data_IF_065940761116
#
_entry.id   IF_065940761116
#
_cell.length_a   1.000
_cell.length_b   1.000
_cell.length_c   1.000
_cell.angle_alpha   90.00
_cell.angle_beta   90.00
_cell.angle_gamma   90.00
#
_symmetry.space_group_name_H-M   'P 1'
#
loop_
_entity.id
_entity.type
_entity.pdbx_description
1 polymer ?
#
# COMPACT_ATOMS: atom_id res chain seq x y z
N UNK A 1 -6.75 -5.44 -19.72
CA UNK A 1 -6.22 -4.22 -20.08
C UNK A 1 -4.98 -4.59 -20.55
N UNK A 2 -4.18 -4.09 -21.48
CA UNK A 2 -2.60 -4.01 -21.01
C UNK A 2 -2.90 -2.35 -20.28
N UNK A 3 -2.08 -2.29 -18.97
CA UNK A 3 -1.08 -1.10 -18.57
C UNK A 3 -0.76 -0.11 -19.28
N UNK A 4 -1.17 1.20 -19.28
CA UNK A 4 -0.96 2.18 -20.64
C UNK A 4 0.75 2.60 -19.88
N UNK A 5 1.38 2.68 -20.32
CA UNK A 5 2.56 3.04 -19.87
C UNK A 5 2.66 4.87 -20.31
N UNK A 6 2.89 5.35 -19.26
CA UNK A 6 3.28 6.92 -19.21
C UNK A 6 4.42 7.82 -19.36
N UNK A 7 5.19 8.21 -20.17
CA UNK A 7 6.60 8.77 -20.28
C UNK A 7 7.15 10.19 -19.89
N UNK A 8 7.77 10.19 -19.58
CA UNK A 8 7.75 12.04 -19.24
C UNK A 8 7.44 12.15 -17.76
N UNK A 9 8.23 11.08 -16.62
CA UNK A 9 7.67 11.37 -15.55
C UNK A 9 8.75 11.56 -14.35
N UNK A 10 8.95 12.24 -13.33
CA UNK A 10 10.01 12.44 -12.00
C UNK A 10 9.40 11.75 -11.38
N UNK A 11 9.99 10.38 -10.71
CA UNK A 11 9.71 9.75 -9.59
C UNK A 11 10.98 10.09 -8.76
N UNK A 12 10.36 10.12 -7.60
CA UNK A 12 11.35 9.93 -6.17
C UNK A 12 10.95 9.11 -5.16
N UNK A 13 12.16 8.35 -4.46
CA UNK A 13 11.64 7.47 -3.52
C UNK A 13 11.68 8.00 -2.43
N UNK A 14 10.45 7.81 -1.54
CA UNK A 14 10.70 8.11 0.25
C UNK A 14 10.61 6.94 0.70
N UNK A 15 11.63 7.36 2.05
CA UNK A 15 11.87 6.25 2.51
C UNK A 15 11.85 6.57 4.27
N UNK A 16 10.02 5.81 4.58
CA UNK A 16 9.75 5.68 6.18
C UNK A 16 9.28 7.02 5.96
N UNK A 17 8.44 7.26 7.21
CA UNK A 17 7.71 8.41 7.49
C UNK A 17 8.25 9.62 7.67
N UNK A 18 10.13 9.56 7.87
CA UNK A 18 11.10 10.70 7.88
C UNK A 18 11.02 11.52 6.69
N UNK A 19 11.05 11.24 5.32
CA UNK A 19 10.92 11.19 4.28
C UNK A 19 9.83 11.70 3.52
N UNK A 20 8.18 10.95 3.99
CA UNK A 20 7.47 11.10 3.42
C UNK A 20 6.33 12.30 4.41
N UNK A 21 6.04 12.07 5.30
CA UNK A 21 5.31 13.67 5.39
C UNK A 21 6.21 14.54 5.45
N UNK A 22 7.32 14.85 5.71
CA UNK A 22 7.46 16.67 4.90
C UNK A 22 6.70 16.70 3.98
N UNK A 23 7.32 15.73 3.15
CA UNK A 23 7.14 16.22 1.44
C UNK A 23 5.44 16.05 1.15
N UNK A 24 4.73 14.65 1.76
CA UNK A 24 3.17 14.93 1.71
C UNK A 24 2.41 16.23 1.92
N UNK A 25 2.74 16.44 3.47
CA UNK A 25 2.46 17.65 4.15
C UNK A 25 2.72 19.41 3.36
N UNK A 26 4.07 19.61 2.96
CA UNK A 26 4.32 20.03 2.12
C UNK A 26 3.40 20.70 0.71
N UNK A 27 3.38 19.53 0.02
CA UNK A 27 2.53 19.27 -1.11
C UNK A 27 1.19 19.88 -0.90
N UNK A 28 0.32 18.91 0.12
CA UNK A 28 -0.77 19.66 0.49
C UNK A 28 -1.21 21.04 0.96
N UNK A 29 0.10 21.59 1.70
CA UNK A 29 -0.11 22.39 2.53
C UNK A 29 -0.28 23.65 1.09
N UNK A 30 0.67 23.84 0.02
CA UNK A 30 0.60 24.17 -1.24
C UNK A 30 -0.70 23.77 -2.44
N UNK A 31 -1.67 22.62 -1.92
CA UNK A 31 -2.62 22.81 -3.23
C UNK A 31 -3.82 23.92 -2.82
N UNK A 32 -4.15 24.18 -4.40
CA UNK A 32 -4.93 25.13 -4.69
C UNK A 32 -6.44 24.97 -4.99
N UNK A 33 -6.50 23.69 -6.12
CA UNK A 33 -8.05 23.08 -6.35
C UNK A 33 -8.33 22.20 -5.50
N UNK A 34 -7.73 21.15 -5.39
CA UNK A 34 -8.03 19.66 -5.05
C UNK A 34 -6.74 18.88 -4.47
N UNK A 35 -7.03 18.44 -3.26
CA UNK A 35 -6.50 17.16 -2.69
C UNK A 35 -7.26 15.68 -2.62
N UNK A 36 -6.87 14.75 -3.11
CA UNK A 36 -7.47 13.38 -3.19
C UNK A 36 -6.63 12.69 -2.56
N UNK A 37 -7.34 11.96 -0.76
CA UNK A 37 -6.59 11.06 -0.54
C UNK A 37 -7.24 10.40 -0.07
N UNK A 38 -6.36 8.75 -0.03
CA UNK A 38 -6.42 7.47 -0.26
C UNK A 38 -5.81 6.64 0.93
N UNK A 39 -6.16 6.24 2.01
CA UNK A 39 -5.27 5.48 3.17
C UNK A 39 -5.92 4.46 3.76
N UNK A 40 -5.26 3.16 4.44
CA UNK A 40 -6.10 2.53 5.25
C UNK A 40 -6.20 2.87 6.57
N UNK A 41 -5.14 3.34 7.38
CA UNK A 41 -5.10 3.58 8.92
C UNK A 41 -4.40 5.66 8.53
N UNK A 42 -5.62 6.34 9.83
CA UNK A 42 -5.05 7.38 10.25
C UNK A 42 -5.22 6.83 11.84
N UNK A 43 -4.27 6.97 12.84
CA UNK A 43 -4.21 7.23 13.88
C UNK A 43 -4.42 9.02 14.45
N UNK A 44 -5.29 8.96 15.45
CA UNK A 44 -5.31 10.49 16.58
C UNK A 44 -3.60 10.05 17.34
N UNK A 45 -3.01 10.54 16.63
CA UNK A 45 -1.05 10.52 17.06
C UNK A 45 -0.49 12.00 16.44
N UNK A 46 0.92 12.00 16.99
CA UNK A 46 1.59 13.00 16.19
C UNK A 46 1.31 13.54 14.54
N UNK A 47 1.08 12.43 13.80
CA UNK A 47 1.42 12.50 12.65
C UNK A 47 -0.43 12.74 12.52
N UNK A 48 -1.02 11.96 12.38
CA UNK A 48 -2.18 11.82 12.44
C UNK A 48 -3.00 13.72 12.75
N UNK A 49 -2.33 14.08 13.73
CA UNK A 49 -3.19 15.52 14.24
C UNK A 49 -2.27 16.47 13.44
N UNK A 50 -1.00 16.44 12.55
CA UNK A 50 -0.68 17.54 11.67
C UNK A 50 -1.07 17.02 9.97
N UNK A 51 -1.62 15.97 10.14
CA UNK A 51 -2.54 16.02 8.83
C UNK A 51 -3.56 16.43 9.28
N UNK A 52 -4.85 16.32 10.28
CA UNK A 52 -5.65 16.86 10.19
C UNK A 52 -6.39 18.51 10.46
N UNK A 53 -4.66 18.83 10.86
CA UNK A 53 -4.74 20.12 11.21
C UNK A 53 -3.79 20.84 9.67
N UNK A 54 -3.32 20.27 8.99
CA UNK A 54 -2.95 20.65 7.51
C UNK A 54 -4.37 20.76 6.31
N UNK A 55 -4.76 19.39 6.54
CA UNK A 55 -6.28 19.05 5.63
C UNK A 55 -7.12 20.84 6.09
N UNK A 56 -8.00 20.97 7.62
CA UNK A 56 -8.36 21.97 7.66
C UNK A 56 -8.09 23.20 7.28
N UNK A 57 -6.50 23.41 7.18
CA UNK A 57 -6.24 24.92 6.93
C UNK A 57 -6.50 25.19 5.47
N UNK A 58 -6.10 23.80 4.65
CA UNK A 58 -6.79 23.46 3.42
C UNK A 58 -7.70 23.86 2.67
N UNK A 59 -8.57 23.46 3.81
CA UNK A 59 -10.30 23.26 3.27
C UNK A 59 -10.71 25.01 3.45
N UNK A 60 -10.25 25.29 4.42
CA UNK A 60 -10.62 26.77 4.91
C UNK A 60 -10.14 27.60 3.93
N UNK A 61 -8.84 27.72 2.47
CA UNK A 61 -8.79 28.13 1.64
C UNK A 61 -9.57 27.78 0.77
N UNK A 62 -10.80 27.40 0.70
CA UNK A 62 -11.60 26.76 -0.44
C UNK A 62 -11.01 25.58 -1.73
N UNK A 63 -10.27 25.03 -1.11
CA UNK A 63 -9.81 23.52 -2.02
C UNK A 63 -10.57 22.98 -1.49
N UNK A 64 -10.57 21.45 -2.53
CA UNK A 64 -11.87 20.69 -2.58
C UNK A 64 -11.26 19.60 -2.01
N UNK A 65 -11.49 18.97 -0.42
CA UNK A 65 -10.28 17.99 -0.15
C UNK A 65 -11.33 16.69 0.14
N UNK A 66 -10.90 15.62 -0.32
CA UNK A 66 -11.58 14.28 -0.51
C UNK A 66 -10.76 14.15 0.37
N UNK A 67 -11.23 12.77 1.20
CA UNK A 67 -10.48 11.95 2.52
C UNK A 67 -11.45 10.50 1.96
N UNK A 68 -10.60 9.54 1.63
CA UNK A 68 -11.34 7.74 2.02
C UNK A 68 -10.21 7.19 2.62
N UNK A 69 -10.73 6.53 3.95
CA UNK A 69 -10.85 5.54 4.66
C UNK A 69 -11.11 4.17 4.74
N UNK A 70 -10.84 3.45 5.31
CA UNK A 70 -10.78 2.61 5.30
C UNK A 70 -11.37 2.31 6.32
N UNK A 71 -12.92 1.44 6.67
CA UNK A 71 -13.57 1.62 8.01
C UNK A 71 -13.73 0.79 9.11
N UNK A 72 -12.50 -0.24 8.65
CA UNK A 72 -11.77 -1.54 9.51
C UNK A 72 -10.78 -0.44 10.00
N UNK A 73 -9.60 -0.11 8.96
CA UNK A 73 -8.12 0.76 9.74
C UNK A 73 -8.21 1.82 10.64
N UNK A 74 -9.69 3.11 10.49
CA UNK A 74 -9.53 4.08 10.92
C UNK A 74 -11.16 3.72 11.94
N UNK A 75 -11.75 3.02 12.22
CA UNK A 75 -12.95 2.75 12.91
C UNK A 75 -12.77 3.25 14.67
N UNK A 76 -11.19 3.32 15.37
CA UNK A 76 -10.67 3.82 16.28
C UNK A 76 -10.21 5.31 16.20
N UNK A 77 -10.65 6.37 15.39
CA UNK A 77 -10.57 7.54 15.31
C UNK A 77 -11.92 8.17 16.23
N UNK A 78 -11.40 9.38 17.20
CA UNK A 78 -12.55 9.98 17.70
C UNK A 78 -13.46 10.53 17.10
N UNK A 79 -14.65 10.54 17.68
CA UNK A 79 -15.18 11.66 16.25
C UNK A 79 -15.31 12.88 16.33
N UNK A 80 -14.80 13.64 17.36
CA UNK A 80 -13.82 15.15 17.30
C UNK A 80 -13.24 15.25 16.73
N UNK A 81 -12.20 14.50 15.97
CA UNK A 81 -10.88 14.17 15.24
C UNK A 81 -11.59 14.77 13.71
N UNK A 82 -12.75 13.71 13.43
CA UNK A 82 -13.61 13.63 12.06
C UNK A 82 -14.40 15.00 12.31
N UNK A 83 -15.01 15.48 13.07
CA UNK A 83 -16.20 16.29 12.67
C UNK A 83 -15.40 17.90 13.05
N UNK A 84 -14.39 18.04 13.31
CA UNK A 84 -13.35 18.97 13.19
C UNK A 84 -13.17 19.23 11.89
N UNK A 85 -12.97 18.25 11.14
CA UNK A 85 -11.85 18.22 9.64
C UNK A 85 -13.88 18.38 8.88
N UNK A 86 -14.70 18.25 8.99
CA UNK A 86 -15.77 17.92 7.96
C UNK A 86 -16.91 19.48 8.44
N UNK A 87 -16.38 19.88 9.63
CA UNK A 87 -16.96 21.39 9.93
C UNK A 87 -15.92 22.77 9.30
N UNK A 88 -14.80 22.40 8.94
CA UNK A 88 -13.73 22.84 8.35
C UNK A 88 -13.92 22.56 6.31
N UNK A 89 -15.36 21.67 5.89
CA UNK A 89 -14.84 21.56 4.81
C UNK A 89 -14.33 20.59 4.04
N UNK A 90 -13.43 19.75 4.58
CA UNK A 90 -13.14 18.32 4.07
C UNK A 90 -14.59 17.29 4.52
N UNK A 91 -14.27 16.80 3.16
CA UNK A 91 -15.39 15.83 2.86
C UNK A 91 -14.62 14.23 3.22
N UNK A 92 -15.04 13.81 4.35
CA UNK A 92 -14.66 12.16 4.48
C UNK A 92 -15.66 10.82 4.60
N UNK A 93 -14.84 10.30 4.02
CA UNK A 93 -15.37 9.10 3.25
C UNK A 93 -14.87 7.68 4.26
N UNK A 94 -16.02 6.82 4.82
CA UNK A 94 -15.69 5.75 5.46
C UNK A 94 -15.77 4.69 4.15
N UNK A 95 -14.51 3.51 3.46
CA UNK A 95 -14.89 2.88 2.95
C UNK A 95 -15.52 1.47 3.71
N UNK A 96 -16.59 0.71 3.07
CA UNK A 96 -17.30 -0.41 3.99
C UNK A 96 -17.15 -0.45 5.22
N UNK A 97 -18.00 0.63 6.05
CA UNK A 97 -18.33 0.74 6.89
C UNK A 97 -19.52 -0.23 7.41
N UNK A 98 -18.91 -1.38 8.63
CA UNK A 98 -19.70 -2.54 9.07
C UNK A 98 -19.84 -1.87 10.61
N UNK A 99 -21.02 -2.24 11.14
CA UNK A 99 -21.10 -2.44 12.56
C UNK A 99 -19.94 -3.57 13.18
N UNK A 100 -19.95 -3.35 14.46
CA UNK A 100 -19.14 -4.04 15.35
C UNK A 100 -19.98 -5.10 16.06
N UNK A 101 -20.11 -6.47 15.70
CA UNK A 101 -20.49 -7.92 16.15
C UNK A 101 -19.95 -7.91 17.42
N UNK A 102 -20.70 -7.84 18.53
CA UNK A 102 -20.75 -8.52 19.70
C UNK A 102 -19.20 -7.79 19.83
N UNK A 103 -18.66 -6.10 19.92
CA UNK A 103 -17.44 -5.74 19.97
C UNK A 103 -16.58 -6.27 19.11
N UNK A 104 -16.76 -6.89 17.93
CA UNK A 104 -15.71 -7.27 16.82
C UNK A 104 -16.07 -7.25 15.64
N UNK A 105 -14.71 -6.49 14.78
CA UNK A 105 -14.92 -6.00 13.77
C UNK A 105 -15.49 -7.06 12.60
N UNK A 106 -16.46 -7.15 11.51
CA UNK A 106 -17.30 -8.04 10.85
C UNK A 106 -16.45 -7.81 9.76
N UNK A 107 -15.53 -6.51 8.63
CA UNK A 107 -15.24 -6.30 7.90
C UNK A 107 -13.87 -6.76 7.53
N UNK A 108 -13.68 -8.18 7.98
CA UNK A 108 -12.03 -8.68 8.27
C UNK A 108 -11.41 -8.93 6.42
N UNK A 109 -12.46 -8.90 5.57
CA UNK A 109 -11.71 -9.31 3.92
C UNK A 109 -12.32 -7.72 3.26
N UNK A 110 -11.59 -7.52 1.86
CA UNK A 110 -11.79 -6.66 0.95
C UNK A 110 -11.32 -5.21 1.55
N UNK A 111 -10.35 -5.08 1.82
CA UNK A 111 -10.02 -3.35 2.20
C UNK A 111 -9.73 -2.68 1.66
N UNK A 112 -10.15 -1.52 1.69
CA UNK A 112 -9.18 -0.37 1.30
C UNK A 112 -7.94 0.03 1.76
N UNK A 113 -6.53 -0.80 0.95
CA UNK A 113 -5.60 -0.81 1.47
C UNK A 113 -4.67 0.44 0.51
N UNK A 114 -4.93 0.86 -0.02
CA UNK A 114 -4.11 1.98 -1.16
C UNK A 114 -3.65 2.50 -0.27
N UNK A 115 -2.85 3.65 -0.28
CA UNK A 115 -2.54 4.96 0.55
C UNK A 115 -1.82 5.64 -1.10
N UNK A 116 -2.49 6.54 -1.12
CA UNK A 116 -2.44 7.74 -2.75
C UNK A 116 -2.69 8.99 -1.82
N UNK A 117 -1.82 9.76 -2.31
CA UNK A 117 -2.53 11.14 -2.38
C UNK A 117 -2.47 12.00 -3.57
N UNK A 118 -3.17 12.47 -4.40
CA UNK A 118 -3.23 13.61 -5.44
C UNK A 118 -3.42 15.21 -4.80
N UNK A 119 -2.33 15.83 -5.64
CA UNK A 119 -2.52 16.86 -5.32
C UNK A 119 -2.82 18.35 -6.55
N UNK A 120 -3.88 19.32 -6.87
CA UNK A 120 -4.04 19.53 -8.05
C UNK A 120 -4.00 18.55 -9.21
N UNK A 121 -4.11 17.35 -9.17
CA UNK A 121 -4.03 16.56 -10.36
C UNK A 121 -2.85 16.64 -11.32
N UNK A 122 -1.43 17.48 -10.40
CA UNK A 122 -0.05 17.61 -10.81
C UNK A 122 0.77 16.71 -9.95
N UNK A 123 0.82 16.58 -8.77
CA UNK A 123 1.36 15.46 -7.93
C UNK A 123 1.06 14.55 -7.15
N UNK A 124 1.59 13.41 -7.36
CA UNK A 124 0.85 11.98 -6.77
C UNK A 124 1.87 11.41 -5.18
N UNK A 125 1.14 11.01 -4.80
CA UNK A 125 2.20 10.00 -3.35
C UNK A 125 1.75 8.47 -3.70
N UNK A 126 2.19 7.41 -3.70
CA UNK A 126 1.52 5.90 -3.37
C UNK A 126 2.72 5.48 -3.10
N UNK A 127 2.41 4.44 -2.10
CA UNK A 127 3.11 3.89 -1.21
C UNK A 127 2.48 3.04 -0.43
N UNK A 128 3.34 2.51 0.97
CA UNK A 128 2.79 1.76 1.95
C UNK A 128 2.73 2.50 3.11
N UNK A 129 3.09 3.63 3.18
CA UNK A 129 2.91 4.32 4.61
C UNK A 129 1.65 4.92 4.94
N UNK A 130 0.89 4.76 6.07
CA UNK A 130 0.19 5.36 6.78
C UNK A 130 0.19 6.57 7.50
N UNK A 131 -0.95 6.83 7.58
CA UNK A 131 -0.39 8.42 8.44
C UNK A 131 -0.95 7.61 10.52
N UNK A 132 0.60 7.62 10.44
CA UNK A 132 0.84 7.32 11.73
C UNK A 132 2.26 7.36 12.47
N UNK A 133 2.71 7.50 13.66
CA UNK A 133 3.83 7.82 13.93
C UNK A 133 4.57 6.46 14.42
N UNK A 134 4.26 5.25 13.50
CA UNK A 134 4.80 4.28 13.65
C UNK A 134 5.51 4.22 12.28
N UNK A 135 5.84 5.24 12.31
CA UNK A 135 6.33 4.80 10.32
C UNK A 135 8.02 6.47 11.00
N UNK A 136 7.66 7.15 11.77
CA UNK A 136 9.07 7.71 12.11
C UNK A 136 9.36 6.74 12.84
N UNK A 137 11.04 7.47 13.23
CA UNK A 137 12.20 6.65 14.23
C UNK A 137 11.82 7.02 15.28
N UNK A 138 11.56 8.07 15.61
CA UNK A 138 11.35 8.17 16.67
C UNK A 138 10.41 7.67 17.68
N UNK A 139 9.22 7.11 17.35
CA UNK A 139 8.45 6.13 17.40
C UNK A 139 9.53 4.66 18.72
N UNK A 140 10.79 4.72 18.27
CA UNK A 140 11.68 3.31 19.20
C UNK A 140 11.74 2.12 17.90
N UNK A 141 11.82 1.27 18.97
CA UNK A 141 12.12 0.07 17.91
C UNK A 141 11.33 -0.73 16.98
N UNK A 142 9.78 -0.26 17.59
CA UNK A 142 8.76 -0.39 16.81
C UNK A 142 8.07 -0.10 15.47
N UNK A 143 9.31 1.15 15.48
CA UNK A 143 8.77 2.16 13.82
C UNK A 143 8.82 0.88 12.63
N UNK A 144 8.27 1.42 11.66
CA UNK A 144 8.22 0.79 10.39
C UNK A 144 9.24 1.03 9.20
N UNK A 145 9.71 -0.20 8.80
CA UNK A 145 10.30 0.22 7.64
C UNK A 145 9.49 0.53 6.42
N UNK A 146 9.16 1.40 5.68
CA UNK A 146 8.07 1.50 5.02
C UNK A 146 8.88 2.23 3.74
N UNK A 147 7.98 2.44 2.96
CA UNK A 147 8.69 3.16 1.17
C UNK A 147 7.44 3.42 0.61
N UNK A 148 6.78 5.00 -0.05
CA UNK A 148 6.66 5.55 -1.07
C UNK A 148 7.31 5.82 -2.23
N UNK A 149 6.48 7.03 -3.10
CA UNK A 149 7.10 7.77 -4.03
C UNK A 149 6.11 8.88 -4.09
N UNK A 150 7.16 10.03 -4.36
CA UNK A 150 6.56 11.23 -5.02
C UNK A 150 6.52 11.00 -6.65
N UNK A 151 5.46 11.52 -6.91
CA UNK A 151 5.69 11.55 -9.32
C UNK A 151 4.74 12.61 -9.37
N UNK A 152 5.74 13.34 -10.37
CA UNK A 152 5.56 14.47 -11.24
C UNK A 152 5.47 14.16 -12.40
N UNK A 153 4.18 14.40 -13.30
CA UNK A 153 4.44 13.73 -14.95
C UNK A 153 2.49 13.55 -15.47
N UNK A 154 3.00 13.08 -16.25
CA UNK A 154 1.55 12.46 -17.04
C UNK A 154 1.29 11.39 -16.36
N UNK A 155 1.88 10.57 -15.66
CA UNK A 155 0.88 9.25 -14.93
C UNK A 155 0.38 10.04 -14.02
N UNK A 156 0.11 11.06 -13.28
CA UNK A 156 -0.43 11.43 -12.49
C UNK A 156 -1.73 12.08 -12.70
N UNK A 157 -2.36 11.72 -14.02
CA UNK A 157 -3.67 11.99 -14.57
C UNK A 157 -4.22 10.36 -14.23
N UNK A 158 -3.31 9.43 -14.45
CA UNK A 158 -3.84 7.53 -13.96
C UNK A 158 -3.96 7.67 -13.18
N UNK A 159 -3.18 7.93 -12.08
CA UNK A 159 -3.99 7.88 -10.04
C UNK A 159 -4.93 8.53 -10.11
N UNK A 160 -5.10 10.09 -10.28
CA UNK A 160 -6.23 10.98 -10.49
C UNK A 160 -7.81 10.28 -10.41
N UNK A 161 -7.11 9.81 -12.21
CA UNK A 161 -8.44 8.96 -12.70
C UNK A 161 -8.86 7.62 -11.59
N UNK A 162 -8.01 7.31 -11.58
CA UNK A 162 -8.09 5.85 -10.27
C UNK A 162 -8.98 6.09 -9.01
N UNK A 163 -8.58 7.60 -8.42
CA UNK A 163 -8.84 8.12 -7.02
C UNK A 163 -10.78 8.37 -7.63
N UNK A 164 -10.78 9.74 -8.56
CA UNK A 164 -11.69 9.38 -8.77
C UNK A 164 -13.33 8.65 -8.92
N UNK A 165 -12.21 7.64 -9.67
CA UNK A 165 -13.28 6.11 -9.60
C UNK A 165 -13.56 5.68 -8.48
N UNK A 166 -12.76 5.82 -7.28
CA UNK A 166 -13.06 5.03 -6.40
C UNK A 166 -13.96 6.06 -5.58
N UNK A 167 -13.88 7.12 -5.33
CA UNK A 167 -14.96 7.99 -5.24
C UNK A 167 -16.34 8.55 -6.06
N UNK A 168 -15.91 7.87 -7.30
CA UNK A 168 -17.31 7.85 -7.84
C UNK A 168 -18.71 8.35 -7.25
N UNK A 169 -18.83 7.08 -6.10
CA UNK A 169 -20.49 6.50 -5.27
C UNK A 169 -20.84 7.83 -4.09
N UNK A 170 -19.78 8.77 -4.38
CA UNK A 170 -19.97 10.23 -3.33
C UNK A 170 -19.76 11.17 -4.50
N UNK A 171 -18.80 11.63 -4.91
CA UNK A 171 -18.92 12.62 -6.16
C UNK A 171 -20.34 12.93 -6.48
N UNK A 172 -20.39 14.28 -6.84
CA UNK A 172 -21.29 15.01 -7.72
C UNK A 172 -20.47 15.04 -9.35
N UNK A 173 -19.86 15.15 -9.19
CA UNK A 173 -19.04 15.43 -10.30
C UNK A 173 -17.44 15.18 -10.54
N UNK A 174 -16.84 14.28 -11.34
CA UNK A 174 -15.84 13.70 -11.66
C UNK A 174 -15.02 14.41 -12.88
N UNK A 175 -14.31 15.70 -12.35
CA UNK A 175 -13.12 16.30 -12.72
C UNK A 175 -12.35 15.80 -13.82
N UNK A 176 -12.26 15.26 -14.93
CA UNK A 176 -11.22 14.83 -15.93
C UNK A 176 -9.89 16.03 -15.13
N UNK A 177 -8.65 15.62 -15.22
CA UNK A 177 -7.48 16.50 -14.98
C UNK A 177 -6.59 15.93 -16.51
N UNK A 178 -6.52 17.11 -17.17
CA UNK A 178 -5.60 16.75 -18.42
C UNK A 178 -3.86 16.32 -17.71
N UNK A 179 -3.21 15.45 -18.26
CA UNK A 179 -2.43 14.95 -17.70
C UNK A 179 -1.54 15.71 -18.11
N UNK A 180 -0.57 16.20 -16.77
CA UNK A 180 0.41 17.30 -16.35
C UNK A 180 1.85 16.76 -17.76
N UNK A 181 2.32 18.54 -17.66
CA UNK A 181 3.79 18.32 -18.37
C UNK A 181 4.30 17.45 -18.06
N UNK A 182 5.53 17.10 -19.12
CA UNK A 182 6.35 15.86 -19.05
C UNK A 182 7.38 16.75 -18.16
N UNK A 183 7.97 15.88 -16.59
CA UNK A 183 8.98 16.63 -15.63
C UNK A 183 10.20 16.12 -15.70
N UNK A 184 10.31 14.72 -15.96
CA UNK A 184 11.17 13.91 -16.13
C UNK A 184 11.94 12.98 -17.16
N UNK A 185 12.48 11.80 -17.09
CA UNK A 185 13.20 11.02 -17.77
C UNK A 185 11.96 9.91 -17.52
N UNK A 186 11.60 9.28 -16.99
CA UNK A 186 11.32 8.10 -16.19
C UNK A 186 9.38 7.66 -16.72
N UNK A 187 9.41 6.21 -17.56
CA UNK A 187 8.11 5.53 -17.83
C UNK A 187 7.23 5.27 -16.35
N UNK A 188 6.31 5.41 -16.71
CA UNK A 188 5.52 4.88 -15.14
C UNK A 188 3.87 4.49 -15.31
N UNK A 189 3.10 3.54 -14.58
CA UNK A 189 2.34 3.23 -15.04
C UNK A 189 1.51 2.68 -13.42
N UNK A 190 0.50 3.07 -13.25
CA UNK A 190 -0.64 2.87 -12.12
C UNK A 190 -0.96 1.39 -12.11
N UNK A 191 -0.77 0.47 -11.62
CA UNK A 191 -1.01 -0.84 -11.59
C UNK A 191 -1.80 -0.54 -10.40
N UNK A 192 -3.45 -1.21 -10.23
CA UNK A 192 -4.52 -1.61 -9.38
C UNK A 192 -4.54 -3.28 -9.13
N UNK A 193 -5.52 -3.42 -8.07
CA UNK A 193 -6.00 -4.79 -8.05
C UNK A 193 -7.61 -3.88 -7.08
N UNK A 194 -8.64 -4.42 -7.86
CA UNK A 194 -9.84 -4.55 -7.16
C UNK A 194 -10.75 -5.68 -7.05
N UNK A 195 -12.15 -5.32 -6.94
CA UNK A 195 -12.52 -6.31 -7.33
C UNK A 195 -13.82 -6.62 -8.01
N UNK A 196 -13.45 -6.13 -9.04
CA UNK A 196 -14.21 -5.15 -10.54
C UNK A 196 -13.51 -6.32 -11.80
N UNK A 197 -12.76 -5.31 -12.28
CA UNK A 197 -12.26 -5.58 -13.83
C UNK A 197 -10.50 -5.54 -13.46
N UNK A 198 -9.86 -5.07 -12.39
CA UNK A 198 -8.63 -5.24 -12.32
C UNK A 198 -8.05 -6.16 -11.19
N UNK A 199 -8.65 -7.99 -10.92
CA UNK A 199 -8.38 -8.42 -10.22
C UNK A 199 -7.36 -9.23 -9.81
N UNK A 200 -6.37 -9.12 -10.66
CA UNK A 200 -4.74 -10.06 -10.78
C UNK A 200 -3.95 -8.46 -11.35
N UNK A 201 -3.93 -7.35 -11.49
CA UNK A 201 -3.71 -7.08 -12.79
C UNK A 201 -1.83 -6.87 -11.80
N UNK A 202 -2.33 -6.31 -10.88
CA UNK A 202 -0.64 -6.17 -9.72
C UNK A 202 -0.07 -7.88 -9.73
N UNK A 203 -0.36 -9.21 -9.40
CA UNK A 203 -0.16 -10.70 -9.85
C UNK A 203 0.80 -10.60 -11.57
N UNK A 204 -0.47 -10.18 -11.95
CA UNK A 204 0.75 -10.36 -13.46
C UNK A 204 1.54 -9.67 -13.85
N UNK A 205 1.66 -8.20 -13.57
CA UNK A 205 2.86 -7.59 -13.54
C UNK A 205 4.10 -7.99 -12.44
N UNK A 206 3.81 -8.82 -11.58
CA UNK A 206 5.31 -9.26 -11.15
C UNK A 206 5.13 -10.85 -11.43
N UNK A 207 4.50 -11.64 -12.20
CA UNK A 207 5.01 -12.38 -12.79
C UNK A 207 5.26 -12.39 -14.07
N UNK A 208 5.27 -11.40 -15.09
CA UNK A 208 5.45 -11.09 -16.09
C UNK A 208 7.13 -9.96 -15.70
N UNK A 209 7.05 -9.43 -14.77
CA UNK A 209 9.00 -9.19 -14.70
C UNK A 209 9.48 -10.51 -14.35
N UNK A 210 9.17 -11.62 -13.21
CA UNK A 210 10.20 -12.12 -12.91
C UNK A 210 10.01 -13.44 -14.37
N UNK A 211 9.15 -13.61 -15.17
CA UNK A 211 9.53 -14.87 -15.82
C UNK A 211 10.26 -13.90 -16.79
N UNK A 212 10.65 -12.55 -17.12
CA UNK A 212 12.22 -11.49 -18.26
C UNK A 212 13.26 -11.29 -17.36
N UNK A 213 12.93 -11.99 -16.31
CA UNK A 213 13.93 -11.46 -15.42
C UNK A 213 15.17 -12.10 -16.02
N UNK A 214 16.39 -11.49 -15.81
CA UNK A 214 17.89 -12.15 -16.84
C UNK A 214 19.21 -11.70 -15.80
N UNK A 215 19.21 -11.30 -14.42
CA UNK A 215 20.28 -10.55 -13.92
C UNK A 215 19.81 -10.84 -12.55
N UNK A 216 18.88 -10.16 -12.19
CA UNK A 216 18.60 -10.18 -10.76
C UNK A 216 17.11 -9.46 -10.42
N UNK A 217 16.19 -10.30 -9.35
CA UNK A 217 15.37 -9.81 -8.59
C UNK A 217 15.78 -9.68 -7.58
N UNK A 218 15.51 -8.22 -6.58
CA UNK A 218 14.97 -8.47 -5.33
C UNK A 218 13.67 -7.85 -4.84
N UNK A 219 13.02 -8.88 -3.61
CA UNK A 219 11.80 -8.33 -3.29
C UNK A 219 11.82 -7.70 -1.93
N UNK A 220 11.67 -6.88 -1.41
CA UNK A 220 11.13 -6.24 -0.06
C UNK A 220 10.30 -6.38 0.45
N UNK A 221 9.28 -7.21 1.10
CA UNK A 221 7.87 -7.25 1.63
C UNK A 221 7.48 -7.46 3.07
N UNK A 222 6.69 -7.17 3.39
CA UNK A 222 6.15 -7.21 4.97
C UNK A 222 5.18 -8.53 5.01
N UNK A 223 4.79 -9.17 4.47
CA UNK A 223 3.92 -10.32 4.40
C UNK A 223 3.99 -10.93 2.99
N UNK A 224 5.10 -12.19 3.06
CA UNK A 224 5.53 -12.91 1.98
C UNK A 224 4.67 -14.12 2.36
N UNK A 225 3.34 -14.83 1.45
CA UNK A 225 2.83 -15.84 1.15
C UNK A 225 2.62 -15.65 0.24
N UNK A 226 3.20 -15.92 -1.05
CA UNK A 226 2.74 -15.68 -2.37
C UNK A 226 1.47 -16.91 -2.64
N UNK A 227 0.97 -16.50 -4.17
CA UNK A 227 0.27 -17.34 -4.52
C UNK A 227 1.61 -18.50 -5.45
N UNK A 228 0.69 -19.95 -5.24
CA UNK A 228 1.87 -21.04 -6.04
C UNK A 228 2.29 -20.70 -7.45
N UNK A 229 2.19 -19.33 -8.52
CA UNK A 229 2.15 -19.19 -9.52
C UNK A 229 3.47 -18.45 -9.11
N UNK A 230 3.31 -17.24 -8.38
CA UNK A 230 4.68 -16.16 -7.73
C UNK A 230 5.93 -17.41 -7.43
N UNK A 231 5.60 -17.98 -6.52
CA UNK A 231 6.45 -18.91 -6.12
C UNK A 231 7.38 -19.79 -6.96
N UNK A 232 6.68 -20.15 -8.03
CA UNK A 232 7.25 -21.09 -8.76
C UNK A 232 7.91 -20.23 -10.41
N UNK A 233 7.45 -18.74 -10.58
CA UNK A 233 8.34 -17.78 -11.20
C UNK A 233 9.59 -17.53 -10.87
N UNK A 234 9.74 -17.08 -9.13
CA UNK A 234 10.78 -17.18 -8.32
C UNK A 234 11.73 -18.17 -8.84
N UNK A 235 11.32 -19.59 -8.20
CA UNK A 235 11.69 -20.37 -8.49
C UNK A 235 12.78 -20.92 -9.90
N UNK A 236 11.99 -20.65 -10.64
CA UNK A 236 12.05 -20.54 -12.10
C UNK A 236 13.34 -19.69 -12.77
N UNK A 237 13.36 -18.76 -11.81
CA UNK A 237 14.45 -17.14 -12.43
C UNK A 237 15.16 -17.76 -11.70
N UNK A 238 15.88 -18.47 -10.77
CA UNK A 238 16.66 -18.90 -9.87
C UNK A 238 17.72 -19.99 -10.63
N UNK A 239 16.62 -21.00 -11.41
CA UNK A 239 16.68 -22.06 -11.90
C UNK A 239 17.57 -21.82 -13.45
N UNK A 240 17.38 -20.14 -13.72
CA UNK A 240 17.69 -19.94 -14.71
C UNK A 240 18.80 -19.42 -14.87
N UNK A 241 19.57 -19.02 -13.71
CA UNK A 241 20.53 -18.44 -13.33
C UNK A 241 20.72 -16.64 -12.61
N UNK A 242 19.28 -16.47 -12.29
CA UNK A 242 19.02 -15.09 -12.22
C UNK A 242 19.07 -14.67 -10.56
N UNK A 243 19.98 -14.21 -10.29
CA UNK A 243 20.05 -13.95 -8.73
C UNK A 243 18.80 -13.19 -8.32
N UNK A 244 18.25 -14.55 -6.99
CA UNK A 244 16.68 -13.76 -6.10
C UNK A 244 16.54 -13.79 -4.99
N UNK A 245 16.91 -12.73 -4.34
CA UNK A 245 16.94 -12.43 -2.98
C UNK A 245 15.35 -11.80 -2.38
N UNK A 246 15.19 -12.20 -1.66
CA UNK A 246 13.94 -11.57 -0.32
C UNK A 246 14.47 -11.70 0.61
N UNK A 247 14.17 -9.95 0.83
CA UNK A 247 14.03 -9.30 1.77
C UNK A 247 12.71 -9.63 2.97
N UNK A 248 12.60 -10.07 3.85
CA UNK A 248 11.61 -10.76 4.63
C UNK A 248 11.29 -10.39 6.05
N UNK A 249 9.80 -9.86 6.72
CA UNK A 249 9.74 -9.37 7.58
C UNK A 249 10.82 -10.42 8.88
N UNK A 250 11.82 -9.96 9.60
CA UNK A 250 12.17 -10.86 10.53
C UNK A 250 12.05 -10.72 12.24
N UNK A 251 10.91 -9.34 12.70
CA UNK A 251 10.49 -8.98 13.75
C UNK A 251 9.04 -8.72 13.23
N UNK A 252 8.21 -9.50 13.36
CA UNK A 252 6.81 -9.92 12.99
C UNK A 252 6.07 -8.50 14.06
N UNK A 253 4.99 -7.73 13.66
CA UNK A 253 4.15 -7.60 14.44
C UNK A 253 2.98 -8.80 14.32
N UNK A 254 2.66 -9.44 13.57
CA UNK A 254 2.03 -10.63 13.43
C UNK A 254 3.15 -12.12 13.19
N UNK A 255 3.21 -12.60 14.59
CA UNK A 255 3.66 -13.84 14.85
C UNK A 255 3.30 -15.10 13.17
N UNK A 256 2.16 -15.43 13.31
CA UNK A 256 1.41 -16.34 12.46
C UNK A 256 2.17 -16.19 11.38
N UNK A 257 2.46 -14.32 10.38
CA UNK A 257 2.34 -14.36 9.51
C UNK A 257 3.67 -15.16 9.22
N UNK A 258 4.82 -14.51 9.95
CA UNK A 258 6.23 -14.81 9.76
C UNK A 258 6.37 -16.70 9.63
N UNK A 259 5.48 -17.23 10.32
CA UNK A 259 5.51 -19.20 11.03
C UNK A 259 5.13 -19.56 9.53
N UNK A 260 4.06 -18.97 8.74
CA UNK A 260 3.65 -19.03 6.97
C UNK A 260 4.22 -19.18 6.22
N UNK A 261 5.45 -17.77 6.60
CA UNK A 261 6.01 -17.52 5.21
C UNK A 261 7.40 -18.49 5.37
N UNK A 262 7.63 -18.92 6.76
CA UNK A 262 8.90 -19.63 6.86
C UNK A 262 8.26 -21.36 6.46
N UNK A 263 7.13 -21.30 5.96
CA UNK A 263 6.67 -22.49 5.26
C UNK A 263 7.13 -23.15 3.93
N UNK A 264 7.15 -22.01 3.49
CA UNK A 264 7.77 -21.60 2.11
C UNK A 264 9.30 -21.67 2.04
N UNK A 265 10.17 -21.37 2.62
CA UNK A 265 11.53 -21.11 2.47
C UNK A 265 12.30 -22.37 2.18
N UNK A 266 12.03 -23.28 2.48
CA UNK A 266 12.75 -24.66 2.36
C UNK A 266 12.68 -24.94 0.40
N UNK A 267 11.09 -24.66 0.06
CA UNK A 267 11.02 -24.68 -1.33
C UNK A 267 11.59 -23.69 -2.53
N UNK A 268 12.03 -22.54 -1.82
CA UNK A 268 13.29 -21.46 -2.14
C UNK A 268 14.48 -21.60 -2.46
N UNK A 269 14.86 -21.93 -1.06
CA UNK A 269 16.36 -22.20 -0.86
C UNK A 269 16.73 -22.85 -1.57
N UNK A 270 16.37 -23.99 -2.05
CA UNK A 270 16.68 -25.72 -2.56
C UNK A 270 16.81 -25.47 -4.00
N UNK A 271 16.62 -24.12 -4.37
CA UNK A 271 16.95 -23.83 -5.92
C UNK A 271 17.56 -22.27 -5.92
N UNK A 272 18.59 -21.85 -4.84
CA UNK A 272 19.39 -20.78 -4.82
C UNK A 272 19.10 -19.45 -4.46
N UNK A 273 17.47 -19.08 -3.93
CA UNK A 273 16.50 -17.96 -3.70
C UNK A 273 17.47 -17.65 -2.34
N UNK A 274 17.87 -16.36 -2.35
CA UNK A 274 18.55 -16.08 -1.37
C UNK A 274 17.27 -15.26 -0.47
N UNK A 275 17.24 -16.13 1.43
CA UNK A 275 16.28 -15.38 2.14
C UNK A 275 16.77 -14.40 3.00
N UNK A 276 16.44 -13.15 3.10
CA UNK A 276 17.27 -12.21 4.69
C UNK A 276 15.91 -11.79 5.83
N UNK A 277 16.05 -12.12 6.35
CA UNK A 277 15.08 -12.04 7.68
C UNK A 277 15.39 -10.50 8.38
N UNK A 278 14.72 -9.15 7.76
CA UNK A 278 15.31 -7.89 8.32
C UNK A 278 15.11 -7.82 9.99
N UNK A 279 15.76 -7.36 10.49
CA UNK A 279 15.45 -7.74 11.83
C UNK A 279 16.11 -6.12 12.84
N UNK A 280 16.31 -5.02 12.16
CA UNK A 280 16.69 -4.02 12.91
C UNK A 280 15.40 -3.04 13.64
N UNK A 281 14.09 -3.22 12.80
CA UNK A 281 12.38 -2.78 13.34
C UNK A 281 11.56 -3.79 12.03
N UNK A 282 10.20 -3.73 12.48
CA UNK A 282 9.15 -4.37 11.81
C UNK A 282 9.66 -3.27 9.91
N UNK A 283 9.46 -4.78 9.65
CA UNK A 283 9.66 -4.17 7.64
C UNK A 283 7.69 -4.52 7.52
N UNK A 284 7.35 -2.64 6.42
CA UNK A 284 6.38 -3.27 6.76
C UNK A 284 6.16 -2.57 4.68
N UNK A 285 7.58 -2.81 4.43
CA UNK A 285 7.73 -2.08 2.58
C UNK A 285 7.15 -3.53 1.70
N UNK A 286 6.52 -2.51 0.56
CA UNK A 286 6.68 -3.59 -0.77
C UNK A 286 6.97 -2.82 -1.89
N UNK A 287 8.02 -3.68 -2.03
CA UNK A 287 8.67 -2.84 -3.06
C UNK A 287 9.43 -4.02 -4.09
N UNK A 288 9.97 -3.67 -4.89
CA UNK A 288 10.44 -5.35 -6.06
C UNK A 288 11.50 -4.12 -6.86
N UNK A 289 12.44 -5.26 -7.12
CA UNK A 289 13.04 -4.69 -8.67
C UNK A 289 13.83 -5.67 -9.74
N UNK A 290 13.40 -5.86 -10.58
CA UNK A 290 14.11 -6.67 -11.81
C UNK A 290 14.82 -6.27 -12.21
N UNK A 291 15.67 -6.69 -12.74
CA UNK A 291 17.66 -6.52 -13.65
C UNK A 291 17.58 -4.64 -13.17
N UNK A 292 17.94 -4.25 -14.50
CA UNK A 292 18.45 -2.54 -14.22
C UNK A 292 17.28 -1.54 -14.78
N UNK A 293 16.17 -1.96 -14.67
CA UNK A 293 15.49 -0.86 -14.99
C UNK A 293 13.90 -0.44 -14.33
N UNK A 294 13.23 -2.30 -14.21
CA UNK A 294 11.93 -2.50 -13.74
C UNK A 294 11.34 -2.29 -12.22
N UNK A 295 10.96 -1.35 -11.80
CA UNK A 295 10.66 -1.50 -10.19
C UNK A 295 9.30 -1.32 -9.74
N UNK A 296 9.07 -1.35 -8.89
CA UNK A 296 7.73 -1.30 -7.90
C UNK A 296 7.36 -1.01 -6.93
N UNK A 297 6.77 0.04 -6.64
CA UNK A 297 6.24 1.05 -4.94
C UNK A 297 4.68 0.81 -4.78
N UNK A 298 4.56 0.49 -3.72
CA UNK A 298 3.24 0.30 -3.76
C UNK A 298 2.53 -0.32 -1.97
N UNK A 299 0.94 0.05 -2.11
CA UNK A 299 0.86 -0.98 -1.18
C UNK A 299 0.30 -2.36 -0.92
N UNK A 300 0.87 -3.07 -2.13
CA UNK A 300 0.32 -4.77 -2.06
C UNK A 300 1.18 -5.50 -1.40
N UNK A 301 0.98 -6.13 -0.11
CA UNK A 301 1.81 -7.29 0.03
C UNK A 301 1.53 -8.67 -0.91
N UNK A 302 2.56 -9.38 -0.96
CA UNK A 302 2.74 -10.49 -1.88
C UNK A 302 2.07 -11.48 -0.92
N UNK A 303 0.50 -11.51 -0.83
CA UNK A 303 0.12 -12.61 0.12
C UNK A 303 -1.25 -12.68 -0.78
N UNK A 304 -2.06 -13.46 -0.12
CA UNK A 304 -3.39 -13.96 -0.56
C UNK A 304 -4.93 -12.68 -0.30
N UNK A 305 -4.64 -12.25 0.64
CA UNK A 305 -5.42 -11.25 1.19
C UNK A 305 -5.08 -9.85 -0.02
N UNK A 306 -3.73 -9.86 -0.14
CA UNK A 306 -3.38 -8.44 -0.94
C UNK A 306 -3.86 -8.63 -2.70
N UNK A 307 -3.42 -9.72 -2.61
CA UNK A 307 -3.86 -10.22 -4.03
C UNK A 307 -5.01 -10.39 -4.61
N UNK A 308 -6.15 -10.94 -3.31
CA UNK A 308 -7.28 -11.23 -3.72
C UNK A 308 -8.42 -10.34 -3.34
N UNK A 309 -8.30 -10.12 -2.08
CA UNK A 309 -9.40 -8.84 -1.51
C UNK A 309 -9.26 -7.92 -1.45
N UNK A 310 -8.09 -7.11 -0.90
CA UNK A 310 -8.17 -5.69 -0.55
C UNK A 310 -8.52 -5.04 -2.00
N UNK A 311 -8.36 -3.67 -2.03
CA UNK A 311 -7.86 -2.59 -2.90
C UNK A 311 -6.69 -2.19 -3.21
N UNK A 312 -5.72 -2.53 -3.72
CA UNK A 312 -4.28 -2.09 -3.66
C UNK A 312 -3.93 -1.44 -5.12
N UNK A 313 -3.16 -0.62 -4.76
CA UNK A 313 -2.02 0.17 -5.68
C UNK A 313 -0.92 0.43 -5.79
N UNK A 314 -0.16 -0.07 -7.09
CA UNK A 314 1.49 -0.40 -7.16
C UNK A 314 1.78 0.58 -8.65
N UNK A 315 2.68 1.89 -7.86
CA UNK A 315 3.46 2.44 -9.11
C UNK A 315 4.04 1.46 -10.03
N UNK A 316 4.04 1.10 -11.24
CA UNK A 316 5.38 0.50 -11.67
C UNK A 316 6.31 1.11 -12.58
N UNK A 317 7.61 1.42 -12.58
CA UNK A 317 8.23 2.47 -12.82
C UNK A 317 9.58 1.77 -13.52
N UNK A 318 10.06 2.25 -14.76
CA UNK A 318 11.49 1.62 -15.43
C UNK A 318 12.18 3.19 -15.54
N UNK A 319 13.02 3.05 -14.91
CA UNK A 319 14.14 3.92 -14.80
C UNK A 319 15.27 3.49 -13.87
N UNK A 320 16.39 3.62 -14.47
CA UNK A 320 17.72 2.72 -14.18
C UNK A 320 18.26 3.72 -13.37
N UNK A 321 18.11 4.88 -13.23
CA UNK A 321 18.48 5.75 -11.76
C UNK A 321 17.82 5.41 -10.59
N UNK A 322 16.39 5.54 -10.95
CA UNK A 322 15.59 5.02 -9.36
C UNK A 322 15.73 3.44 -9.32
N UNK A 323 15.77 2.90 -9.94
CA UNK A 323 16.54 1.27 -10.04
C UNK A 323 17.46 0.95 -8.94
N UNK A 324 19.10 1.88 -9.65
CA UNK A 324 19.94 1.64 -8.83
C UNK A 324 19.65 2.10 -7.34
N UNK A 325 19.49 3.09 -7.31
CA UNK A 325 19.20 3.90 -6.24
C UNK A 325 18.42 3.01 -5.13
N UNK A 326 17.08 2.18 -5.91
CA UNK A 326 16.82 1.42 -4.95
C UNK A 326 17.32 0.30 -4.40
N UNK A 327 18.14 -0.67 -5.50
CA UNK A 327 18.95 -1.76 -5.32
C UNK A 327 19.76 -1.31 -4.58
N UNK A 328 20.90 -0.08 -4.21
CA UNK A 328 21.58 0.22 -3.17
C UNK A 328 21.35 0.77 -1.82
N UNK A 329 19.79 1.01 -1.74
CA UNK A 329 19.77 0.77 -0.52
C UNK A 329 18.97 -0.33 -0.08
N UNK A 330 18.23 -1.49 -0.69
CA UNK A 330 17.93 -2.77 -0.25
C UNK A 330 19.35 -3.38 -0.19
N UNK A 331 20.47 -3.30 -0.54
CA UNK A 331 21.04 -4.25 -0.74
C UNK A 331 21.82 -3.58 0.55
N UNK A 332 22.29 -2.53 1.07
CA UNK A 332 22.49 -1.71 2.25
C UNK A 332 21.69 -2.45 3.83
N UNK A 333 20.32 -2.49 3.49
CA UNK A 333 19.59 -3.12 4.50
C UNK A 333 19.86 -4.06 4.91
N UNK A 334 19.81 -4.99 3.67
CA UNK A 334 20.38 -6.57 3.77
C UNK A 334 21.64 -6.97 4.33
N UNK A 335 22.52 -6.41 4.01
CA UNK A 335 23.85 -5.96 4.63
C UNK A 335 24.03 -6.02 6.09
N UNK A 336 23.39 -5.08 6.31
CA UNK A 336 23.67 -4.15 7.40
C UNK A 336 22.78 -4.62 8.49
N UNK A 337 21.26 -5.07 8.34
CA UNK A 337 20.18 -5.22 9.43
C UNK A 337 19.35 -6.46 8.96
N UNK A 338 20.20 -7.38 7.80
CA UNK A 338 19.00 -8.81 8.01
C UNK A 338 20.27 -10.16 8.70
N UNK A 339 19.53 -10.62 8.64
CA UNK A 339 19.61 -12.45 9.22
C UNK A 339 19.38 -13.36 7.86
N UNK A 340 20.75 -13.93 7.07
CA UNK A 340 20.48 -14.78 6.18
C UNK A 340 19.97 -16.16 6.76
N UNK A 341 18.63 -16.68 5.98
CA UNK A 341 18.39 -17.66 6.15
C UNK A 341 19.02 -18.85 5.67
N UNK A 342 19.59 -19.87 6.52
CA UNK A 342 19.95 -21.00 5.76
C UNK A 342 19.17 -22.32 5.86
N UNK A 343 19.70 -23.09 4.59
CA UNK A 343 18.60 -24.08 4.10
C UNK A 343 18.83 -24.98 5.69
N UNK A 344 20.16 -25.16 5.90
CA UNK A 344 19.71 -25.71 7.75
C UNK A 344 18.93 -26.04 8.61
N UNK A 345 18.91 -24.00 8.78
CA UNK A 345 17.81 -23.73 9.22
C UNK A 345 16.33 -23.89 9.22
N UNK A 346 15.92 -23.89 7.90
CA UNK A 346 15.25 -23.45 6.86
C UNK A 346 14.01 -25.39 7.29
N UNK A 347 15.27 -26.64 7.07
CA UNK A 347 14.86 -27.52 7.13
C UNK A 347 14.81 -28.45 8.50
N UNK A 348 15.34 -28.06 9.62
CA UNK A 348 15.46 -27.99 10.88
C UNK A 348 13.93 -28.89 11.52
N UNK A 349 13.42 -29.74 11.87
CA UNK A 349 12.30 -30.17 12.15
C UNK A 349 11.23 -30.26 11.03
N UNK A 350 11.57 -30.60 9.80
CA UNK A 350 11.02 -30.59 8.50
C UNK A 350 9.59 -31.57 8.19
N UNK A 351 9.89 -32.81 9.10
CA UNK A 351 9.07 -34.07 9.03
C UNK A 351 7.94 -33.92 9.70
N UNK A 352 8.08 -32.86 10.87
CA UNK A 352 6.40 -32.90 11.66
C UNK A 352 5.81 -31.65 11.44
N UNK A 353 6.37 -30.52 10.08
CA UNK A 353 5.90 -29.59 9.62
C UNK A 353 5.48 -29.77 8.05
N UNK A 354 6.30 -30.75 7.51
CA UNK A 354 5.89 -31.50 6.07
C UNK A 354 4.13 -31.41 5.91
N UNK A 355 3.03 -32.11 6.69
CA UNK A 355 1.65 -31.71 6.80
C UNK A 355 1.54 -30.67 6.29
N UNK A 356 1.82 -29.12 7.42
CA UNK A 356 1.48 -28.04 7.32
C UNK A 356 1.91 -27.01 6.01
N UNK A 357 2.94 -27.85 5.61
CA UNK A 357 3.92 -27.25 4.66
C UNK A 357 3.17 -27.46 3.09
N UNK A 358 2.94 -28.90 3.18
CA UNK A 358 1.69 -29.32 2.38
C UNK A 358 0.57 -29.00 2.10
N UNK A 359 -0.22 -28.31 3.58
CA UNK A 359 -1.68 -28.00 3.40
C UNK A 359 -1.57 -26.25 2.88
N UNK A 360 -0.34 -25.46 3.22
CA UNK A 360 -0.10 -24.27 2.91
C UNK A 360 0.18 -24.05 1.64
N UNK A 361 0.85 -24.92 0.97
CA UNK A 361 0.87 -25.16 -0.47
C UNK A 361 0.01 -25.17 -1.34
N UNK A 362 -1.04 -26.07 -0.95
CA UNK A 362 -2.17 -26.29 -1.69
C UNK A 362 -3.58 -25.34 -1.14
N UNK A 363 -3.37 -24.66 -0.19
CA UNK A 363 -4.12 -23.44 0.71
C UNK A 363 -3.65 -22.37 -0.67
N UNK A 364 -2.63 -21.47 -0.91
CA UNK A 364 -1.71 -20.84 -1.71
C UNK A 364 -2.38 -21.36 -2.90
N UNK A 365 -2.14 -22.68 -3.49
CA UNK A 365 -2.67 -23.19 -4.85
C UNK A 365 -4.29 -22.49 -5.28
N UNK A 366 -5.16 -23.02 -4.38
CA UNK A 366 -6.19 -23.16 -4.29
C UNK A 366 -7.52 -21.91 -3.92
N UNK A 367 -6.35 -21.18 -2.93
CA UNK A 367 -7.11 -19.78 -2.50
C UNK A 367 -7.32 -18.75 -4.15
N UNK A 368 -7.55 -18.80 -4.68
CA UNK A 368 -7.72 -17.54 -5.61
C UNK A 368 -8.88 -18.44 -6.51
N UNK A 369 -9.31 -19.45 -6.52
CA UNK A 369 -10.24 -20.31 -6.97
C UNK A 369 -11.59 -20.20 -5.40
N UNK A 370 -11.22 -19.89 -4.53
CA UNK A 370 -11.97 -20.25 -3.38
C UNK A 370 -12.06 -18.86 -2.95
N UNK A 371 -11.47 -17.77 -3.49
CA UNK A 371 -11.48 -16.78 -3.47
C UNK A 371 -12.56 -15.77 -4.60
N UNK A 372 -12.29 -16.48 -5.98
CA UNK A 372 -14.10 -16.47 -6.48
C UNK A 372 -14.52 -16.79 -6.14
N UNK A 373 -15.20 -17.56 -5.43
CA UNK A 373 -16.89 -17.86 -4.90
C UNK A 373 -17.67 -16.72 -3.89
N UNK A 374 -16.56 -16.28 -3.52
CA UNK A 374 -17.22 -15.31 -2.81
C UNK A 374 -17.90 -13.80 -3.32
N UNK A 375 -19.02 -13.56 -3.23
CA UNK A 375 -19.83 -13.14 -3.57
C UNK A 375 -19.24 -11.46 -3.99
N UNK A 376 -19.77 -11.49 -5.99
CA UNK A 376 -19.28 -9.45 -6.41
C UNK A 376 -19.70 -8.50 -4.65
N UNK A 377 -18.57 -8.08 -4.44
CA UNK A 377 -18.63 -7.02 -3.53
C UNK A 377 -19.17 -5.63 -4.18
N UNK A 378 -20.24 -5.06 -4.25
CA UNK A 378 -20.34 -3.79 -4.16
C UNK A 378 -19.40 -2.69 -3.19
N UNK A 379 -18.71 -2.09 -3.38
CA UNK A 379 -17.78 -1.10 -2.83
C UNK A 379 -18.63 -0.13 -2.39
N UNK A 380 -18.72 -0.07 -0.83
CA UNK A 380 -20.30 1.56 -0.06
C UNK A 380 -18.76 2.01 0.36
N UNK A 381 -19.29 3.40 -0.32
CA UNK A 381 -18.46 4.55 0.46
C UNK A 381 -19.80 5.44 1.58
N UNK A 382 -19.59 5.70 2.92
CA UNK A 382 -20.32 6.57 3.56
C UNK A 382 -19.28 7.38 4.01
N UNK A 383 -20.27 9.09 3.31
CA UNK A 383 -19.83 10.21 4.14
C UNK A 383 -20.14 9.96 4.97
N UNK A 384 -19.16 10.69 6.16
CA UNK A 384 -19.07 11.00 7.12
C UNK A 384 -19.68 12.59 7.17
N UNK A 385 -20.55 13.16 8.15
CA UNK A 385 -21.05 14.33 8.27
C UNK A 385 -20.87 14.57 9.62
N UNK A 386 -20.48 15.89 10.60
CA UNK A 386 -20.01 16.30 11.65
C UNK A 386 -21.95 16.37 11.90
N UNK A 387 -22.87 15.48 12.96
CA UNK A 387 -23.58 16.69 13.17
C UNK A 387 -23.74 16.99 13.63
N UNK A 388 -24.31 18.25 13.37
CA UNK A 388 -24.16 19.68 13.46
C UNK A 388 -25.44 19.86 14.62
N UNK A 389 -25.50 19.67 15.74
CA UNK A 389 -26.67 19.55 16.49
C UNK A 389 -27.03 20.99 16.16
N UNK A 390 -28.49 21.35 15.70
CA UNK A 390 -29.31 22.43 15.70
C UNK A 390 -28.89 23.50 16.74
N UNK A 391 -28.80 24.59 16.86
CA UNK A 391 -29.09 25.50 17.84
C UNK A 391 -30.21 25.35 18.92
N UNK A 392 -29.87 25.00 19.68
CA UNK A 392 -31.15 24.78 21.30
C UNK A 392 -32.00 25.64 20.87
N UNK A 393 -33.35 25.94 20.22
CA UNK A 393 -33.67 27.26 20.64
C UNK A 393 -34.11 27.57 22.16
N UNK A 394 -33.34 28.58 22.13
CA UNK A 394 -33.91 29.20 23.65
C UNK A 394 -34.95 29.89 23.51
N UNK A 395 -36.35 29.34 23.53
CA UNK A 395 -37.35 29.87 23.74
C UNK A 395 -37.01 30.94 25.11
N UNK A 396 -36.88 31.76 25.71
CA UNK A 396 -36.89 33.11 25.90
C UNK A 396 -38.87 32.89 26.51
N UNK A 397 -39.00 32.15 27.70
CA UNK A 397 -40.20 32.26 28.26
C UNK A 397 -40.29 34.00 28.33
N UNK A 398 -41.63 34.65 27.94
CA UNK A 398 -42.47 35.81 28.38
C UNK A 398 -43.55 35.54 29.30
N UNK A 399 -43.00 35.78 30.83
CA UNK A 399 -44.07 36.09 31.63
C UNK A 399 -43.59 37.06 32.33
#
# INVERSE_FOLDING_TARGET
MKPSWSDGNHVQLLINGEQYYPRVFEAMAQAREEILLETFIIFDDKVGQALRQTLIEVAQRGVRVEVAVDGYGTADLPDAFISSMTAAGVRFHAFDPQPRLAGMRTNLFRRLHRKIVVVDGQRAFIGGINYSADHLGDFGPQAKQDYAVEVVGPVVAQVHASCCRMLAPVLESVGRVEPPNAAGPTSAVLVERDNGRHRNDIEVCYLQAFRKARQRIVVANAYFFPGYRLLRELRNAARRGVEVTLILQGQPDMRWVRALSRLLYNYLLRDDVRIHEYCKRPLHGKVALVDDDWSTVGSSNLDPLSLSFNLEANLIIRDRAFNHGLYAHLSELSQAHCKAVTLERAVRGYWWRAPLIFLGFHLTRYFPRIAGWFPAHRQRLQSLQADIEAPADYHEGQT
#
